data_IF_729505143230
#
_entry.id   IF_729505143230
#
_cell.length_a   1.000
_cell.length_b   1.000
_cell.length_c   1.000
_cell.angle_alpha   90.00
_cell.angle_beta   90.00
_cell.angle_gamma   90.00
#
_symmetry.space_group_name_H-M   'P 1'
#
loop_
_entity.id
_entity.type
_entity.pdbx_description
1 polymer ?
#
# COMPACT_ATOMS: atom_id res chain seq x y z
N UNK A 1 -5.01 18.57 -19.49
CA UNK A 1 -4.85 16.95 -18.99
C UNK A 1 -5.74 17.08 -18.17
N UNK A 2 -5.21 17.99 -16.80
CA UNK A 2 -5.24 17.58 -15.24
C UNK A 2 -6.70 17.84 -14.82
N UNK A 3 -7.59 18.46 -16.01
CA UNK A 3 -9.01 19.02 -16.33
C UNK A 3 -9.86 17.85 -16.23
N UNK A 4 -9.61 16.99 -17.45
CA UNK A 4 -10.46 15.93 -17.70
C UNK A 4 -10.14 15.09 -16.82
N UNK A 5 -8.88 14.49 -16.03
CA UNK A 5 -8.48 13.77 -15.03
C UNK A 5 -9.32 13.69 -13.87
N UNK A 6 -9.06 15.28 -13.61
CA UNK A 6 -10.15 15.44 -12.07
C UNK A 6 -11.71 15.31 -12.74
N UNK A 7 -11.98 15.71 -13.69
CA UNK A 7 -13.42 15.69 -13.86
C UNK A 7 -13.93 13.89 -13.89
N UNK A 8 -13.03 13.22 -14.68
CA UNK A 8 -13.47 12.18 -14.66
C UNK A 8 -13.07 11.30 -13.43
N UNK A 9 -12.61 11.70 -12.59
CA UNK A 9 -12.10 10.88 -11.04
C UNK A 9 -13.69 11.24 -10.35
N UNK A 10 -13.70 12.37 -10.59
CA UNK A 10 -14.81 13.03 -9.43
C UNK A 10 -16.45 12.46 -9.92
N UNK A 11 -16.88 12.20 -11.67
CA UNK A 11 -17.68 11.31 -11.95
C UNK A 11 -17.64 10.21 -11.02
N UNK A 12 -16.44 9.43 -11.84
CA UNK A 12 -15.94 8.12 -11.34
C UNK A 12 -16.48 7.83 -9.82
N UNK A 13 -16.53 8.50 -8.60
CA UNK A 13 -16.78 8.68 -6.93
C UNK A 13 -18.01 8.57 -7.36
N UNK A 14 -19.00 9.70 -8.31
CA UNK A 14 -20.21 9.44 -8.19
C UNK A 14 -20.88 7.91 -8.61
N UNK A 15 -20.52 8.12 -10.08
CA UNK A 15 -20.96 6.59 -10.39
C UNK A 15 -20.88 5.44 -9.44
N UNK A 16 -19.87 4.78 -8.55
CA UNK A 16 -19.14 4.11 -7.86
C UNK A 16 -20.12 4.08 -6.58
N UNK A 17 -20.05 5.63 -6.14
CA UNK A 17 -21.93 5.95 -5.09
C UNK A 17 -22.80 5.42 -5.55
N UNK A 18 -23.26 5.25 -6.19
CA UNK A 18 -24.87 4.42 -6.67
C UNK A 18 -24.76 2.46 -6.59
N UNK A 19 -23.57 2.18 -6.62
CA UNK A 19 -23.60 1.18 -6.07
C UNK A 19 -23.94 0.61 -4.44
N UNK A 20 -22.97 1.50 -3.90
CA UNK A 20 -22.51 1.90 -2.59
C UNK A 20 -24.49 2.04 -1.94
N UNK A 21 -24.95 3.09 -2.39
CA UNK A 21 -26.13 3.71 -2.18
C UNK A 21 -27.16 2.86 -1.95
N UNK A 22 -27.20 1.91 -2.42
CA UNK A 22 -28.38 0.65 -2.47
C UNK A 22 -28.20 0.04 -0.84
N UNK A 23 -26.84 -0.23 -0.42
CA UNK A 23 -26.76 -0.64 1.00
C UNK A 23 -26.24 0.77 2.50
N UNK A 24 -26.77 1.84 1.56
CA UNK A 24 -26.30 2.63 2.99
C UNK A 24 -27.82 2.68 3.91
N UNK A 25 -27.37 3.38 5.37
CA UNK A 25 -28.25 3.45 5.86
C UNK A 25 -29.40 4.25 5.74
N UNK A 26 -30.64 4.42 6.24
CA UNK A 26 -31.76 4.93 5.40
C UNK A 26 -31.52 5.55 4.32
N UNK A 27 -31.33 4.77 3.12
CA UNK A 27 -31.44 4.92 1.92
C UNK A 27 -32.90 4.40 1.75
N UNK A 28 -33.19 5.29 0.62
CA UNK A 28 -34.80 4.79 -0.31
C UNK A 28 -34.80 3.85 -1.04
N UNK A 29 -33.74 3.45 -1.52
CA UNK A 29 -33.84 2.49 -2.04
C UNK A 29 -32.62 1.60 -1.72
N UNK A 30 -33.04 1.10 -0.72
CA UNK A 30 -32.12 -0.37 0.20
C UNK A 30 -32.73 -1.76 -0.88
N UNK A 31 -31.61 -2.57 -1.22
CA UNK A 31 -31.48 -3.64 -1.47
C UNK A 31 -29.97 -4.03 -1.59
N UNK A 32 -30.03 -4.86 -0.33
CA UNK A 32 -29.11 -6.25 -0.54
C UNK A 32 -28.78 -7.15 -1.53
N UNK A 33 -29.92 -8.00 -2.10
CA UNK A 33 -29.97 -8.47 -3.74
C UNK A 33 -29.16 -7.64 -4.50
N UNK A 34 -29.75 -6.72 -4.95
CA UNK A 34 -29.17 -6.12 -6.14
C UNK A 34 -27.37 -5.83 -5.94
N UNK A 35 -27.56 -5.45 -4.54
CA UNK A 35 -25.58 -5.42 -4.07
C UNK A 35 -24.66 -6.65 -4.33
N UNK A 36 -25.34 -7.53 -3.52
CA UNK A 36 -25.06 -8.95 -3.89
C UNK A 36 -25.00 -9.62 -4.97
N UNK A 37 -26.23 -9.57 -5.99
CA UNK A 37 -25.71 -10.07 -7.48
C UNK A 37 -24.99 -9.35 -8.03
N UNK A 38 -24.56 -7.70 -8.09
CA UNK A 38 -23.80 -7.38 -8.68
C UNK A 38 -21.81 -7.71 -8.47
N UNK A 39 -21.62 -7.88 -6.99
CA UNK A 39 -20.90 -8.43 -6.46
C UNK A 39 -20.49 -9.83 -6.80
N UNK A 40 -21.43 -11.38 -6.85
CA UNK A 40 -21.40 -11.81 -7.50
C UNK A 40 -21.00 -12.27 -8.77
N UNK A 41 -21.96 -11.18 -9.84
CA UNK A 41 -21.29 -11.34 -10.84
C UNK A 41 -19.96 -11.17 -11.46
N UNK A 42 -19.73 -9.75 -10.66
CA UNK A 42 -17.89 -9.08 -11.04
C UNK A 42 -16.68 -10.02 -10.53
N UNK A 43 -17.12 -10.78 -9.14
CA UNK A 43 -16.64 -12.07 -9.07
C UNK A 43 -16.23 -13.35 -10.07
N UNK A 44 -17.50 -13.24 -10.94
CA UNK A 44 -17.34 -15.01 -11.69
C UNK A 44 -16.74 -14.04 -12.80
N UNK A 45 -17.09 -13.07 -13.43
CA UNK A 45 -16.83 -12.15 -15.05
C UNK A 45 -14.94 -12.47 -14.53
N UNK A 46 -14.37 -11.80 -13.52
CA UNK A 46 -12.85 -11.78 -13.36
C UNK A 46 -12.24 -13.08 -12.88
N UNK A 47 -13.10 -13.94 -12.38
CA UNK A 47 -12.61 -15.35 -12.21
C UNK A 47 -12.64 -15.97 -13.53
N UNK A 48 -13.29 -15.98 -14.69
CA UNK A 48 -13.04 -16.56 -15.91
C UNK A 48 -12.15 -16.05 -16.42
N UNK A 49 -12.21 -14.45 -16.39
CA UNK A 49 -10.81 -13.52 -17.26
C UNK A 49 -9.47 -14.35 -16.59
N UNK A 50 -9.35 -14.22 -15.36
CA UNK A 50 -8.12 -14.73 -14.62
C UNK A 50 -7.65 -16.91 -15.54
N UNK A 51 -8.79 -17.33 -15.41
CA UNK A 51 -8.43 -18.63 -15.84
C UNK A 51 -7.99 -18.50 -17.42
N UNK A 52 -8.35 -17.95 -18.16
CA UNK A 52 -7.87 -17.72 -19.44
C UNK A 52 -6.61 -17.23 -19.31
N UNK A 53 -6.34 -15.88 -18.53
CA UNK A 53 -4.85 -15.18 -18.35
C UNK A 53 -4.13 -16.13 -17.85
N UNK A 54 -4.48 -17.34 -17.63
CA UNK A 54 -3.76 -18.43 -16.45
C UNK A 54 -3.03 -19.59 -17.71
N UNK A 55 -3.67 -19.51 -18.67
CA UNK A 55 -3.03 -20.58 -19.94
C UNK A 55 -2.72 -19.99 -20.94
N UNK A 56 -2.28 -18.55 -20.74
CA UNK A 56 -1.86 -17.40 -21.94
C UNK A 56 -0.28 -17.10 -21.51
N UNK A 57 -0.51 -16.75 -20.03
CA UNK A 57 0.77 -15.77 -19.54
C UNK A 57 0.47 -16.65 -17.64
N UNK A 58 1.16 -15.75 -16.91
CA UNK A 58 1.33 -15.14 -15.76
C UNK A 58 0.68 -14.88 -14.89
N UNK A 59 -0.80 -14.66 -14.41
CA UNK A 59 -1.52 -13.60 -13.22
C UNK A 59 -0.17 -13.55 -12.18
N UNK A 60 -0.36 -11.92 -11.88
CA UNK A 60 0.45 -11.79 -10.71
C UNK A 60 -0.59 -11.35 -9.32
N UNK A 61 -1.04 -10.86 -9.85
CA UNK A 61 -2.26 -9.74 -8.88
C UNK A 61 -3.72 -10.10 -8.81
N UNK A 62 -4.43 -10.11 -8.08
CA UNK A 62 -5.98 -9.86 -9.05
C UNK A 62 -7.04 -9.16 -7.90
N UNK A 63 -7.69 -7.72 -8.30
CA UNK A 63 -8.16 -6.91 -7.10
C UNK A 63 -9.56 -7.24 -7.56
N UNK A 64 -10.89 -6.21 -7.76
CA UNK A 64 -12.07 -6.54 -7.71
C UNK A 64 -12.50 -6.70 -8.81
N UNK A 65 -11.78 -5.98 -9.73
CA UNK A 65 -11.95 -5.80 -11.61
C UNK A 65 -11.27 -6.19 -12.51
N UNK A 66 -9.87 -6.08 -11.62
CA UNK A 66 -8.26 -5.86 -12.49
C UNK A 66 -7.47 -7.22 -12.01
N UNK A 67 -7.01 -7.51 -13.46
CA UNK A 67 -5.99 -8.77 -13.16
C UNK A 67 -4.36 -7.92 -13.78
N UNK A 68 -3.83 -7.99 -12.79
CA UNK A 68 -2.07 -7.39 -13.26
C UNK A 68 -1.45 -9.19 -13.64
N UNK A 69 -0.89 -9.06 -14.77
CA UNK A 69 -0.50 -10.40 -15.16
C UNK A 69 1.45 -10.40 -16.37
N UNK A 70 1.76 -11.34 -16.04
CA UNK A 70 2.79 -11.19 -17.37
C UNK A 70 2.25 -12.34 -18.59
N UNK A 71 2.61 -11.56 -19.90
CA UNK A 71 2.15 -12.29 -20.87
C UNK A 71 3.43 -12.39 -21.92
N UNK A 72 3.63 -13.36 -22.52
CA UNK A 72 5.18 -13.61 -23.49
C UNK A 72 4.83 -12.37 -24.33
N UNK A 73 6.67 -12.10 -24.59
CA UNK A 73 6.60 -10.41 -25.18
C UNK A 73 6.21 -11.14 -26.79
N UNK A 74 6.42 -11.90 -27.37
CA UNK A 74 5.52 -12.48 -28.57
C UNK A 74 4.58 -12.73 -28.68
N UNK A 75 3.33 -12.68 -28.00
CA UNK A 75 2.50 -12.63 -27.79
C UNK A 75 1.24 -11.69 -28.91
N UNK A 76 0.11 -11.66 -29.56
CA UNK A 76 -0.02 -10.82 -30.54
C UNK A 76 -0.62 -9.26 -29.09
N UNK A 77 -0.27 -8.42 -29.61
CA UNK A 77 -0.66 -7.13 -28.35
C UNK A 77 -1.72 -6.51 -29.35
N UNK A 78 -1.36 -5.58 -30.22
CA UNK A 78 -2.19 -4.60 -31.01
C UNK A 78 -2.50 -5.23 -32.76
N UNK A 79 -3.45 -5.57 -32.91
CA UNK A 79 -3.64 -5.97 -34.18
C UNK A 79 -4.15 -4.85 -35.20
N UNK A 80 -3.78 -4.03 -36.24
CA UNK A 80 -4.30 -2.57 -36.77
C UNK A 80 -5.39 -3.13 -38.28
N UNK A 81 -6.37 -2.99 -38.25
CA UNK A 81 -6.93 -3.22 -39.62
C UNK A 81 -7.29 -1.56 -40.11
N UNK A 82 -7.30 -1.80 -41.19
CA UNK A 82 -7.36 -0.79 -42.05
C UNK A 82 -8.95 -0.83 -42.49
N UNK A 83 -9.28 0.28 -42.88
CA UNK A 83 -11.02 0.82 -42.98
C UNK A 83 -10.89 1.09 -44.64
N UNK A 84 -12.07 1.23 -45.64
CA UNK A 84 -12.59 1.13 -46.26
C UNK A 84 -13.54 2.62 -46.30
N UNK A 85 -13.37 3.24 -45.31
CA UNK A 85 -14.07 4.81 -45.07
C UNK A 85 -12.82 5.93 -44.94
N UNK A 86 -13.46 6.99 -45.74
CA UNK A 86 -12.54 8.25 -45.95
C UNK A 86 -12.74 8.82 -44.56
N UNK A 87 -13.14 8.91 -43.47
CA UNK A 87 -12.97 9.48 -42.17
C UNK A 87 -12.23 9.22 -41.09
N UNK A 88 -11.96 7.69 -41.55
CA UNK A 88 -10.87 7.23 -40.56
C UNK A 88 -10.10 5.98 -41.18
N UNK A 89 -8.42 6.05 -41.80
CA UNK A 89 -8.10 5.42 -42.21
C UNK A 89 -7.73 3.79 -41.85
N UNK A 90 -8.03 3.65 -40.19
CA UNK A 90 -7.48 2.25 -39.56
C UNK A 90 -8.04 2.55 -38.06
N UNK A 91 -8.39 1.10 -37.27
CA UNK A 91 -8.58 1.10 -36.17
C UNK A 91 -7.71 0.03 -35.69
N UNK A 92 -7.17 0.20 -34.45
CA UNK A 92 -6.34 -0.45 -33.84
C UNK A 92 -6.80 -1.07 -31.99
N UNK A 93 -6.80 -2.84 -32.47
CA UNK A 93 -7.61 -2.67 -31.75
C UNK A 93 -6.47 -4.13 -30.30
N UNK A 94 -6.42 -3.86 -29.24
CA UNK A 94 -5.63 -4.69 -28.25
C UNK A 94 -6.18 -6.29 -28.30
N UNK A 95 -5.77 -6.88 -28.57
CA UNK A 95 -5.96 -8.15 -28.93
C UNK A 95 -6.04 -9.11 -28.07
N UNK A 96 -5.12 -8.72 -26.23
CA UNK A 96 -5.72 -9.46 -25.23
C UNK A 96 -7.28 -8.69 -24.88
N UNK A 97 -7.37 -7.46 -24.75
CA UNK A 97 -8.59 -6.77 -24.84
C UNK A 97 -9.68 -7.54 -25.61
N UNK A 98 -9.51 -7.54 -26.48
CA UNK A 98 -10.43 -8.30 -27.34
C UNK A 98 -10.68 -9.34 -26.99
N UNK A 99 -9.97 -10.33 -26.40
CA UNK A 99 -9.71 -11.74 -26.21
C UNK A 99 -11.00 -11.75 -24.98
N UNK A 100 -10.47 -11.15 -23.90
CA UNK A 100 -11.19 -10.72 -22.87
C UNK A 100 -12.79 -10.74 -23.33
N UNK A 101 -12.86 -9.19 -23.64
CA UNK A 101 -14.27 -8.48 -24.38
C UNK A 101 -14.54 -9.39 -25.37
N UNK A 102 -14.29 -10.76 -25.69
CA UNK A 102 -15.49 -11.78 -26.15
C UNK A 102 -15.70 -12.44 -25.45
N UNK A 103 -14.59 -12.90 -24.72
CA UNK A 103 -14.78 -13.97 -23.33
C UNK A 103 -16.14 -13.72 -22.13
N UNK A 104 -16.33 -11.93 -22.21
CA UNK A 104 -17.42 -11.65 -21.36
C UNK A 104 -18.58 -11.24 -22.08
N UNK A 105 -18.88 -11.20 -22.96
CA UNK A 105 -19.90 -10.95 -24.11
C UNK A 105 -20.62 -12.26 -24.59
N UNK A 106 -19.63 -13.55 -24.44
CA UNK A 106 -20.52 -15.07 -24.80
C UNK A 106 -21.01 -15.48 -23.11
N UNK A 107 -20.38 -15.12 -22.30
CA UNK A 107 -20.36 -15.47 -21.02
C UNK A 107 -21.86 -14.43 -19.92
N UNK A 108 -22.04 -13.79 -20.71
CA UNK A 108 -22.42 -12.11 -19.43
C UNK A 108 -23.56 -11.15 -19.92
N UNK A 109 -23.61 -11.73 -21.43
CA UNK A 109 -24.98 -10.69 -22.20
C UNK A 109 -26.36 -10.90 -21.88
N UNK A 110 -26.60 -9.78 -21.25
CA UNK A 110 -28.56 -10.03 -21.13
C UNK A 110 -29.06 -10.22 -22.21
N UNK A 111 -29.64 -11.03 -23.01
CA UNK A 111 -30.31 -11.46 -23.27
C UNK A 111 -31.65 -11.23 -23.16
N UNK A 112 -32.24 -10.49 -22.43
CA UNK A 112 -33.49 -10.58 -21.76
C UNK A 112 -33.89 -8.97 -21.29
N UNK A 113 -32.96 -7.70 -22.24
CA UNK A 113 -33.17 -6.51 -21.75
C UNK A 113 -34.57 -5.92 -22.59
N UNK A 114 -35.36 -5.48 -21.75
CA UNK A 114 -36.54 -5.01 -22.32
C UNK A 114 -36.64 -3.40 -22.07
N UNK A 115 -37.08 -2.54 -23.58
CA UNK A 115 -37.14 -1.30 -23.58
C UNK A 115 -38.70 -0.69 -23.75
N UNK A 116 -38.84 0.29 -22.88
CA UNK A 116 -40.87 0.58 -23.30
C UNK A 116 -40.50 1.43 -24.58
N UNK A 117 -41.16 1.00 -25.60
CA UNK A 117 -41.58 1.88 -26.80
C UNK A 117 -43.20 3.04 -26.80
N UNK A 118 -42.55 3.99 -26.88
CA UNK A 118 -43.57 4.84 -27.40
C UNK A 118 -44.92 4.50 -27.30
N UNK A 119 -45.51 3.11 -27.67
CA UNK A 119 -46.83 3.10 -27.72
C UNK A 119 -47.41 2.68 -27.30
N UNK A 120 -46.24 1.73 -26.02
CA UNK A 120 -46.58 1.50 -24.16
C UNK A 120 -46.10 -0.42 -24.65
N UNK A 121 -45.69 -1.12 -26.17
CA UNK A 121 -45.06 -2.16 -25.64
C UNK A 121 -43.71 -2.08 -25.64
N UNK A 122 -43.39 -3.15 -25.82
CA UNK A 122 -41.72 -3.47 -25.30
C UNK A 122 -40.86 -4.46 -25.53
N UNK A 123 -39.94 -3.82 -26.71
CA UNK A 123 -38.94 -4.74 -27.81
C UNK A 123 -37.92 -5.10 -26.40
N UNK A 124 -37.44 -6.40 -27.20
CA UNK A 124 -36.48 -7.18 -26.17
C UNK A 124 -34.82 -6.91 -26.72
N UNK A 125 -33.88 -6.57 -26.22
CA UNK A 125 -32.38 -6.63 -27.01
C UNK A 125 -31.91 -7.47 -26.22
N UNK A 126 -30.64 -7.75 -27.21
CA UNK A 126 -29.46 -7.96 -26.01
C UNK A 126 -28.51 -7.00 -25.68
N UNK A 127 -28.24 -6.68 -24.23
CA UNK A 127 -27.72 -5.32 -23.83
C UNK A 127 -26.07 -6.21 -23.06
N UNK A 128 -24.96 -5.62 -23.49
CA UNK A 128 -23.95 -5.86 -22.99
C UNK A 128 -23.00 -4.46 -22.65
N UNK A 129 -22.58 -3.95 -21.64
CA UNK A 129 -22.00 -2.81 -21.72
C UNK A 129 -20.30 -3.09 -20.78
N UNK A 130 -20.05 -4.51 -20.74
CA UNK A 130 -19.54 -4.69 -19.64
C UNK A 130 -18.15 -4.69 -20.48
N UNK A 131 -16.73 -4.65 -20.54
CA UNK A 131 -15.85 -4.45 -21.14
C UNK A 131 -14.36 -4.45 -20.25
N UNK A 132 -13.42 -5.08 -20.67
CA UNK A 132 -12.18 -5.07 -20.53
C UNK A 132 -11.15 -3.57 -20.80
N UNK A 133 -10.69 -3.28 -20.94
CA UNK A 133 -9.36 -2.00 -20.86
C UNK A 133 -7.79 -2.69 -20.76
N UNK A 134 -7.06 -2.10 -21.61
CA UNK A 134 -5.51 -2.76 -21.78
C UNK A 134 -5.18 -1.66 -20.99
N UNK A 135 -4.20 -1.50 -19.77
CA UNK A 135 -3.05 -0.42 -19.34
C UNK A 135 -1.95 -1.06 -19.75
N UNK A 136 -0.83 -0.51 -20.24
CA UNK A 136 0.73 -1.08 -20.14
C UNK A 136 0.99 -1.20 -21.86
N UNK A 137 2.33 -1.73 -22.62
CA UNK A 137 2.84 -2.66 -21.54
C UNK A 137 3.97 -1.73 -20.57
N UNK A 138 4.16 -2.32 -19.24
CA UNK A 138 4.90 -1.53 -18.57
C UNK A 138 6.25 -2.46 -18.50
N UNK A 139 7.65 -1.52 -17.77
CA UNK A 139 8.85 -1.84 -17.67
C UNK A 139 8.76 -2.73 -16.30
N UNK A 140 8.12 -2.67 -15.24
CA UNK A 140 8.28 -3.71 -14.38
C UNK A 140 7.81 -3.16 -12.92
N UNK A 141 7.25 -4.25 -12.52
CA UNK A 141 6.45 -3.84 -11.54
C UNK A 141 6.91 -5.18 -9.82
N UNK A 142 6.90 -4.18 -9.10
CA UNK A 142 7.07 -5.10 -7.92
C UNK A 142 6.01 -5.13 -6.83
N UNK A 143 6.11 -6.82 -6.46
CA UNK A 143 5.05 -7.20 -5.36
C UNK A 143 5.49 -7.08 -3.99
N UNK A 144 5.34 -7.26 -3.31
CA UNK A 144 6.08 -7.64 -1.85
C UNK A 144 5.41 -8.63 -1.67
N UNK A 145 6.41 -9.76 -0.60
CA UNK A 145 5.77 -11.18 -0.14
C UNK A 145 5.23 -11.13 1.23
N UNK A 146 4.21 -11.83 2.09
CA UNK A 146 4.29 -11.83 3.61
C UNK A 146 5.24 -12.57 3.80
N UNK A 147 5.80 -11.50 5.62
CA UNK A 147 6.26 -13.02 6.13
C UNK A 147 6.06 -13.68 6.73
N UNK A 148 4.73 -14.37 6.47
CA UNK A 148 3.89 -15.77 6.71
C UNK A 148 3.90 -16.33 5.64
N UNK A 149 4.58 -17.56 6.20
CA UNK A 149 4.09 -18.95 5.17
C UNK A 149 2.63 -19.02 4.36
N UNK A 150 2.82 -18.92 2.79
CA UNK A 150 1.50 -19.29 2.39
C UNK A 150 0.49 -18.08 2.24
N UNK A 151 0.71 -17.10 3.16
CA UNK A 151 -0.11 -15.79 2.96
C UNK A 151 0.36 -14.67 1.45
N UNK A 152 -0.01 -14.61 1.10
CA UNK A 152 -0.40 -13.20 -0.39
C UNK A 152 -0.41 -11.82 0.63
N UNK A 153 0.52 -11.23 0.42
CA UNK A 153 -0.15 -9.14 0.75
C UNK A 153 -0.44 -8.77 -0.74
N UNK A 154 -1.91 -8.42 -0.23
CA UNK A 154 -3.06 -8.39 -1.42
C UNK A 154 -2.72 -6.37 -1.14
N UNK A 155 -3.08 -5.87 -2.51
CA UNK A 155 -3.52 -4.35 -2.82
C UNK A 155 -2.45 -3.51 -2.53
N UNK A 156 -0.81 -4.47 -2.28
CA UNK A 156 0.18 -3.47 -2.36
C UNK A 156 1.09 -4.13 -3.87
N UNK A 157 1.67 -2.95 -4.29
CA UNK A 157 2.08 -3.09 -5.56
C UNK A 157 3.11 -1.77 -6.52
N UNK A 158 4.15 -1.66 -6.63
CA UNK A 158 4.98 -0.53 -7.64
C UNK A 158 4.83 -1.21 -9.32
N UNK A 159 4.16 -0.26 -10.07
CA UNK A 159 4.25 -0.30 -11.30
C UNK A 159 4.93 0.98 -11.85
N UNK A 160 5.97 0.91 -13.12
CA UNK A 160 6.59 1.77 -13.91
C UNK A 160 6.57 1.47 -15.23
N UNK A 161 6.80 2.73 -16.18
CA UNK A 161 6.29 2.86 -17.29
C UNK A 161 7.53 2.79 -17.58
N UNK A 162 7.63 2.23 -19.25
CA UNK A 162 9.06 2.28 -20.08
C UNK A 162 10.14 3.21 -20.09
N UNK A 163 8.82 4.42 -19.91
CA UNK A 163 10.28 5.34 -19.73
C UNK A 163 11.01 5.71 -18.31
N UNK A 164 10.48 4.99 -16.81
CA UNK A 164 11.17 4.81 -16.13
C UNK A 164 10.61 5.70 -15.34
N UNK A 165 9.28 6.00 -15.00
CA UNK A 165 8.54 6.93 -14.63
C UNK A 165 7.45 6.07 -13.96
N UNK A 166 6.98 6.35 -12.85
CA UNK A 166 6.26 5.82 -11.49
C UNK A 166 4.50 6.08 -12.11
N UNK A 167 4.21 4.49 -12.31
CA UNK A 167 2.88 4.59 -13.01
C UNK A 167 1.67 4.97 -12.28
N UNK A 168 2.22 3.96 -11.02
CA UNK A 168 0.87 3.20 -9.87
C UNK A 168 2.05 2.85 -8.88
N UNK A 169 1.80 3.31 -7.75
CA UNK A 169 1.81 2.85 -6.37
C UNK A 169 0.35 2.64 -5.21
N UNK A 170 0.61 1.22 -5.17
CA UNK A 170 -0.73 0.79 -4.44
C UNK A 170 -0.20 0.15 -2.57
N UNK A 171 -1.06 1.14 -1.97
CA UNK A 171 -0.76 0.27 -0.70
C UNK A 171 0.54 0.01 0.59
N UNK A 172 1.04 0.90 0.11
CA UNK A 172 2.98 1.14 0.32
C UNK A 172 2.46 2.18 1.64
N UNK A 173 3.36 2.24 2.82
CA UNK A 173 3.38 3.38 3.79
C UNK A 173 3.80 4.80 3.29
N UNK A 174 4.82 4.81 1.88
CA UNK A 174 5.15 6.15 1.87
C UNK A 174 3.85 6.74 1.25
N UNK A 175 2.45 6.10 0.39
CA UNK A 175 1.11 6.76 0.45
C UNK A 175 0.37 7.18 1.12
N UNK A 176 0.71 6.70 2.57
CA UNK A 176 -0.16 6.94 3.85
C UNK A 176 0.24 7.97 4.56
N UNK A 177 -0.95 8.73 4.94
CA UNK A 177 -0.66 10.22 6.01
C UNK A 177 0.26 9.89 6.58
N UNK A 178 0.32 8.66 7.64
CA UNK A 178 1.06 8.21 8.94
C UNK A 178 2.07 7.65 8.39
N UNK A 179 2.19 6.53 9.76
CA UNK A 179 3.42 6.08 9.66
C UNK A 179 4.94 6.12 9.23
N UNK A 180 5.81 5.92 9.94
CA UNK A 180 7.15 5.38 10.60
C UNK A 180 7.78 6.25 9.08
N UNK A 181 8.59 7.43 9.40
CA UNK A 181 9.24 8.19 8.39
C UNK A 181 10.34 7.36 7.39
N UNK A 182 11.18 6.60 8.46
CA UNK A 182 12.51 6.45 7.64
C UNK A 182 12.02 5.38 6.78
N UNK A 183 10.64 4.51 6.74
CA UNK A 183 10.28 3.39 6.13
C UNK A 183 9.85 4.06 4.95
N UNK A 184 9.13 5.03 4.85
CA UNK A 184 8.66 6.22 3.79
C UNK A 184 9.57 6.68 2.94
N UNK A 185 10.83 6.98 3.64
CA UNK A 185 12.14 7.52 2.65
C UNK A 185 12.96 6.14 2.17
N UNK A 186 13.01 4.91 3.23
CA UNK A 186 13.43 3.85 2.56
C UNK A 186 12.67 3.46 1.16
N UNK A 187 11.22 3.50 1.40
CA UNK A 187 10.51 3.13 -0.07
C UNK A 187 10.30 4.01 -1.10
N UNK A 188 10.56 5.39 -0.87
CA UNK A 188 11.04 6.83 -1.80
C UNK A 188 11.79 6.26 -2.57
N UNK A 189 12.43 5.60 -2.41
CA UNK A 189 13.71 5.37 -3.13
C UNK A 189 14.34 3.64 -3.70
N UNK A 190 14.14 2.91 -3.03
CA UNK A 190 14.31 1.27 -3.41
C UNK A 190 13.20 1.10 -4.71
N UNK A 191 11.82 1.43 -4.85
CA UNK A 191 10.89 1.41 -5.88
C UNK A 191 11.74 1.82 -6.94
N UNK A 192 12.32 2.57 -7.03
CA UNK A 192 13.19 3.12 -8.35
C UNK A 192 14.35 2.57 -8.66
N UNK A 193 14.92 2.16 -7.72
CA UNK A 193 16.17 1.23 -7.86
C UNK A 193 16.39 -0.09 -8.49
N UNK A 194 14.74 -0.60 -8.55
CA UNK A 194 14.30 -2.27 -9.15
C UNK A 194 14.70 -1.51 -10.43
N UNK A 195 14.52 -0.37 -11.26
CA UNK A 195 14.82 -0.66 -12.27
C UNK A 195 16.22 -0.36 -13.12
N UNK A 196 17.48 -0.61 -11.80
CA UNK A 196 18.87 -0.67 -11.90
C UNK A 196 19.07 -2.20 -12.24
N UNK A 197 20.41 -2.25 -12.54
CA UNK A 197 20.55 -3.66 -13.39
C UNK A 197 20.41 -4.01 -14.41
N UNK A 198 20.65 -5.00 -15.09
CA UNK A 198 20.63 -5.80 -16.45
C UNK A 198 20.12 -7.16 -16.06
N UNK A 199 20.52 -7.78 -15.08
CA UNK A 199 20.25 -9.46 -14.75
C UNK A 199 19.15 -9.17 -13.58
N UNK A 200 18.49 -9.95 -13.09
CA UNK A 200 17.66 -10.10 -11.54
C UNK A 200 18.31 -10.01 -10.80
N UNK A 201 19.85 -10.38 -10.61
CA UNK A 201 20.65 -10.75 -9.60
C UNK A 201 21.25 -9.37 -9.32
N UNK A 202 22.35 -8.36 -10.67
CA UNK A 202 22.09 -6.99 -10.36
C UNK A 202 21.19 -6.04 -9.96
N UNK A 203 20.12 -6.49 -10.02
CA UNK A 203 18.54 -5.61 -9.78
C UNK A 203 18.55 -5.53 -8.43
N UNK A 204 18.63 -6.84 -7.96
CA UNK A 204 19.08 -7.45 -6.20
C UNK A 204 19.52 -6.62 -5.35
N UNK A 205 20.90 -6.11 -6.40
CA UNK A 205 22.56 -6.29 -5.17
C UNK A 205 22.42 -4.63 -5.15
N UNK A 206 21.48 -3.77 -6.68
CA UNK A 206 21.34 -2.71 -6.01
C UNK A 206 20.42 -2.56 -5.35
N UNK A 207 19.36 -2.99 -5.00
CA UNK A 207 18.00 -2.36 -3.79
C UNK A 207 18.45 -3.23 -2.65
N UNK A 208 19.68 -3.59 -2.76
CA UNK A 208 20.52 -4.07 -1.53
C UNK A 208 21.25 -2.89 -0.68
N UNK A 209 21.98 -2.09 -1.75
CA UNK A 209 22.38 -1.16 -1.84
C UNK A 209 21.87 0.35 -1.05
N UNK A 210 20.49 -0.20 -1.10
CA UNK A 210 19.33 1.02 -0.64
C UNK A 210 18.94 0.56 0.89
N UNK A 211 19.29 -0.90 0.75
CA UNK A 211 18.50 -1.80 2.13
C UNK A 211 19.84 -1.31 3.76
N UNK A 212 21.00 -1.48 2.81
CA UNK A 212 22.49 -1.52 4.28
C UNK A 212 22.42 0.19 4.33
N UNK A 213 22.29 0.73 3.08
CA UNK A 213 22.21 2.24 3.57
C UNK A 213 21.48 2.73 4.75
N UNK A 214 20.03 2.03 4.75
CA UNK A 214 19.48 3.42 5.89
C UNK A 214 19.83 1.79 7.17
N UNK A 215 20.08 0.53 6.78
CA UNK A 215 20.65 -0.31 8.08
C UNK A 215 21.68 0.17 8.46
N UNK A 216 23.05 1.37 7.77
CA UNK A 216 23.90 1.76 8.57
C UNK A 216 23.33 2.93 9.43
N UNK A 217 22.34 3.68 9.01
CA UNK A 217 22.31 4.91 9.90
C UNK A 217 21.42 4.28 11.46
N UNK A 218 20.90 2.80 11.12
CA UNK A 218 20.10 2.18 12.42
C UNK A 218 21.14 2.09 13.18
N UNK A 219 21.96 0.97 12.54
CA UNK A 219 23.03 0.22 13.31
C UNK A 219 24.28 1.00 13.99
N UNK A 220 24.12 2.54 13.56
CA UNK A 220 25.18 3.72 14.16
C UNK A 220 24.46 4.41 15.07
N UNK A 221 23.18 4.12 15.38
CA UNK A 221 22.54 4.83 16.20
C UNK A 221 22.63 5.97 15.76
N UNK A 222 22.34 6.87 14.51
CA UNK A 222 22.12 7.97 14.22
C UNK A 222 23.02 9.16 14.62
N UNK A 223 24.84 8.18 14.73
CA UNK A 223 25.72 9.38 15.28
C UNK A 223 25.70 10.50 14.30
N UNK A 224 25.97 10.39 13.26
CA UNK A 224 26.19 11.66 12.30
C UNK A 224 25.21 12.34 12.10
N UNK A 225 23.45 12.01 12.49
CA UNK A 225 22.58 12.92 12.50
C UNK A 225 22.58 13.94 13.25
N UNK A 226 22.28 15.33 13.07
CA UNK A 226 21.83 16.19 14.19
C UNK A 226 20.19 15.69 14.81
N UNK A 227 20.04 16.16 15.44
CA UNK A 227 18.79 15.36 16.12
C UNK A 227 17.36 16.13 15.47
N UNK A 228 16.84 17.06 14.60
CA UNK A 228 16.14 17.23 14.04
C UNK A 228 15.88 16.20 12.59
N UNK A 229 17.22 16.13 11.94
CA UNK A 229 17.16 14.68 11.22
C UNK A 229 16.99 13.42 11.97
N UNK A 230 17.45 13.26 12.85
CA UNK A 230 16.72 12.51 13.58
C UNK A 230 15.57 12.03 13.61
N UNK A 231 14.74 13.01 14.11
CA UNK A 231 13.41 12.77 14.91
C UNK A 231 12.31 12.68 13.45
N UNK A 232 12.91 13.29 12.42
CA UNK A 232 12.50 13.72 10.61
C UNK A 232 12.14 11.97 10.06
N UNK A 233 13.57 11.31 10.95
CA UNK A 233 13.31 9.89 10.59
C UNK A 233 12.74 8.77 11.18
N UNK A 234 12.71 8.73 12.63
CA UNK A 234 12.53 7.89 13.59
C UNK A 234 11.26 8.39 13.93
N UNK A 235 10.37 9.32 13.80
CA UNK A 235 9.26 9.74 14.28
C UNK A 235 8.01 8.86 13.63
N UNK A 236 6.66 8.52 14.45
CA UNK A 236 5.61 8.14 13.73
C UNK A 236 4.73 8.98 13.51
N UNK A 237 3.80 9.40 12.83
CA UNK A 237 2.60 10.47 13.26
C UNK A 237 1.43 9.25 12.34
N UNK A 238 0.68 9.36 13.66
CA UNK A 238 -1.13 9.23 13.47
C UNK A 238 -2.01 9.80 13.83
N UNK A 239 -3.07 9.54 13.05
CA UNK A 239 -4.36 10.67 13.40
C UNK A 239 -5.52 9.48 13.89
N UNK A 240 -5.83 10.54 14.87
CA UNK A 240 -6.57 9.83 15.64
C UNK A 240 -8.35 10.83 15.06
N UNK A 241 -9.36 9.42 14.93
CA UNK A 241 -10.11 9.76 13.94
C UNK A 241 -11.46 9.77 15.54
N UNK A 242 -11.61 9.72 16.17
CA UNK A 242 -12.29 9.58 17.23
C UNK A 242 -11.69 10.58 18.89
N UNK A 243 -12.24 11.17 19.38
CA UNK A 243 -11.88 12.04 20.51
C UNK A 243 -10.75 10.76 21.93
N UNK A 244 -10.28 11.44 22.34
CA UNK A 244 -9.67 10.61 23.49
C UNK A 244 -10.12 9.63 24.59
N UNK A 245 -11.22 10.42 24.79
CA UNK A 245 -12.33 9.81 26.19
C UNK A 245 -13.05 8.17 24.87
N UNK A 246 -13.62 8.21 24.27
CA UNK A 246 -14.22 7.59 23.10
C UNK A 246 -13.64 6.49 23.12
N UNK A 247 -12.27 6.72 23.53
CA UNK A 247 -11.62 5.21 23.25
C UNK A 247 -11.00 4.16 24.39
N UNK A 248 -11.94 4.74 25.61
CA UNK A 248 -11.79 4.24 26.63
C UNK A 248 -10.95 3.34 27.17
N UNK A 249 -10.40 2.15 27.67
CA UNK A 249 -9.25 1.64 28.11
C UNK A 249 -8.98 0.72 27.03
N UNK A 250 -9.04 1.30 25.39
CA UNK A 250 -7.94 0.56 24.73
C UNK A 250 -6.71 1.14 24.47
N UNK A 251 -5.46 -0.13 24.34
CA UNK A 251 -3.83 0.34 24.15
C UNK A 251 -3.58 0.65 22.95
N UNK A 252 -2.81 1.36 22.32
CA UNK A 252 -2.64 1.91 21.27
C UNK A 252 -1.25 3.35 21.36
N UNK A 253 -0.17 3.66 20.62
CA UNK A 253 1.00 4.12 20.59
C UNK A 253 -0.15 5.63 20.27
N UNK A 254 -0.89 6.09 19.65
CA UNK A 254 -1.74 7.03 19.41
C UNK A 254 -2.31 7.24 21.13
N UNK A 255 -2.86 6.47 21.60
CA UNK A 255 -3.60 6.95 22.89
C UNK A 255 -2.67 7.20 23.96
N UNK A 256 -1.41 6.74 24.36
CA UNK A 256 -0.52 7.07 24.99
C UNK A 256 0.00 8.37 24.46
N UNK A 257 0.35 8.27 23.62
CA UNK A 257 0.68 9.54 23.34
C UNK A 257 -0.47 11.16 23.56
N UNK A 258 -1.42 10.72 22.71
CA UNK A 258 -2.55 11.79 23.36
C UNK A 258 -2.55 11.90 24.61
N UNK A 259 -2.42 10.80 25.12
CA UNK A 259 -2.32 11.27 27.08
C UNK A 259 -1.26 11.85 27.79
N UNK A 260 -0.05 11.58 27.11
CA UNK A 260 1.36 12.45 27.54
C UNK A 260 1.34 13.83 26.83
N UNK A 261 0.43 14.07 26.07
CA UNK A 261 0.15 15.58 24.97
C UNK A 261 -0.66 16.27 26.34
N UNK A 262 -1.82 15.48 26.87
CA UNK A 262 -2.80 16.14 27.46
C UNK A 262 -2.48 16.49 28.76
N UNK A 263 -1.13 15.06 29.48
CA UNK A 263 -0.30 15.58 30.69
C UNK A 263 0.37 16.79 30.78
N UNK A 264 0.98 17.21 29.18
CA UNK A 264 2.34 18.11 29.16
C UNK A 264 1.42 19.69 29.04
N UNK A 265 0.42 19.14 27.74
CA UNK A 265 -0.06 20.46 27.34
C UNK A 265 -1.34 21.08 27.77
N UNK A 266 -2.09 20.36 28.66
CA UNK A 266 -2.99 20.41 29.19
C UNK A 266 -4.51 19.32 28.14
N UNK A 267 -5.71 19.59 28.53
CA UNK A 267 -6.78 18.86 28.37
C UNK A 267 -7.52 19.13 27.06
N UNK A 268 -7.10 20.78 26.36
CA UNK A 268 -7.36 21.48 26.20
C UNK A 268 -7.18 20.49 24.46
N UNK A 269 -6.06 20.06 24.60
CA UNK A 269 -5.22 19.91 23.66
C UNK A 269 -5.94 18.09 22.76
N UNK A 270 -7.08 17.77 23.55
CA UNK A 270 -7.71 16.29 23.16
C UNK A 270 -9.00 16.39 23.40
N UNK A 271 -9.56 17.64 23.03
CA UNK A 271 -11.03 17.72 23.41
C UNK A 271 -11.70 17.48 22.01
N UNK A 272 -11.01 17.46 20.61
CA UNK A 272 -11.29 17.21 19.61
C UNK A 272 -10.90 16.27 18.51
N UNK A 273 -11.62 15.99 18.02
CA UNK A 273 -11.33 14.25 17.23
C UNK A 273 -10.10 14.81 16.21
N UNK A 274 -9.26 13.64 15.70
CA UNK A 274 -8.53 14.44 14.43
C UNK A 274 -6.97 14.70 15.18
N UNK A 275 -6.89 14.39 16.32
CA UNK A 275 -5.56 14.63 16.78
C UNK A 275 -4.07 14.48 15.97
N UNK A 276 -3.23 14.72 15.64
CA UNK A 276 -2.05 13.92 14.92
C UNK A 276 -1.16 13.62 16.16
N UNK A 277 -1.25 12.47 16.33
CA UNK A 277 -0.25 11.93 17.11
C UNK A 277 1.28 11.46 16.49
N UNK A 278 2.41 12.61 16.44
CA UNK A 278 3.48 12.34 16.14
C UNK A 278 4.43 11.96 17.52
N UNK A 279 4.94 10.71 17.38
CA UNK A 279 5.57 10.35 18.54
C UNK A 279 7.14 9.15 17.71
N UNK A 280 8.02 9.03 18.69
CA UNK A 280 9.28 8.28 19.12
C UNK A 280 8.80 7.04 20.01
N UNK A 281 9.75 6.05 19.64
CA UNK A 281 9.55 4.68 20.84
C UNK A 281 10.98 5.21 21.66
N UNK A 282 10.86 4.94 23.14
CA UNK A 282 11.85 4.73 23.86
C UNK A 282 11.90 3.41 24.31
N UNK A 283 13.32 3.35 24.41
CA UNK A 283 13.80 1.78 24.90
C UNK A 283 12.89 1.33 26.25
N UNK A 284 12.64 2.61 27.06
CA UNK A 284 12.12 2.70 28.72
C UNK A 284 10.53 2.69 28.68
N UNK A 285 10.37 1.96 29.50
CA UNK A 285 11.06 1.05 30.84
C UNK A 285 11.31 -0.16 29.82
N UNK A 286 12.27 -1.01 30.38
CA UNK A 286 12.53 -1.95 29.98
C UNK A 286 11.61 -3.27 29.92
N UNK A 287 10.92 -3.74 29.06
CA UNK A 287 9.94 -5.05 29.62
C UNK A 287 8.90 -4.93 29.06
N UNK A 288 8.47 -3.32 29.16
CA UNK A 288 7.05 -2.48 28.94
C UNK A 288 6.53 -2.52 27.36
N UNK A 289 5.18 -3.04 27.18
CA UNK A 289 4.77 -3.13 25.73
C UNK A 289 5.31 -1.88 25.43
N UNK A 290 5.24 -1.81 23.49
CA UNK A 290 5.77 -0.88 22.90
C UNK A 290 4.83 0.65 23.03
N UNK A 291 3.19 -0.32 23.43
CA UNK A 291 2.67 1.04 23.48
C UNK A 291 2.47 2.03 24.42
N UNK A 292 2.94 1.36 25.86
CA UNK A 292 3.44 2.66 26.64
C UNK A 292 4.64 3.13 26.72
N UNK A 293 5.83 2.73 25.76
CA UNK A 293 6.86 3.66 25.16
C UNK A 293 6.72 4.76 24.40
N UNK A 294 5.38 4.98 24.04
CA UNK A 294 6.03 5.97 23.15
C UNK A 294 5.66 7.73 23.80
N UNK A 295 6.44 7.89 22.87
CA UNK A 295 6.72 9.54 23.48
C UNK A 295 6.35 10.68 22.74
N UNK A 296 5.87 11.80 22.89
CA UNK A 296 5.38 12.61 21.80
C UNK A 296 6.59 13.40 21.57
N UNK A 297 6.83 13.65 20.11
CA UNK A 297 8.25 14.54 20.05
C UNK A 297 7.87 15.96 20.26
N UNK A 298 6.91 16.20 20.76
CA UNK A 298 6.24 17.63 20.96
C UNK A 298 6.93 17.92 22.42
N UNK A 299 7.71 16.83 23.41
CA UNK A 299 8.35 17.05 24.36
C UNK A 299 10.02 17.87 24.39
N UNK A 300 10.50 17.69 23.00
CA UNK A 300 11.79 17.70 22.46
C UNK A 300 11.81 19.28 22.39
N UNK A 301 11.00 20.04 22.25
CA UNK A 301 10.47 21.53 21.95
C UNK A 301 10.06 22.20 23.05
N UNK A 302 10.08 21.76 24.34
CA UNK A 302 10.00 22.03 25.61
C UNK A 302 11.09 22.74 26.09
N UNK A 303 10.60 23.73 26.98
CA UNK A 303 12.24 23.93 27.99
C UNK A 303 12.40 22.67 28.87
N UNK A 304 14.20 22.77 28.80
CA UNK A 304 15.12 21.74 29.25
C UNK A 304 14.85 20.87 30.68
N UNK A 305 14.11 21.74 31.96
CA UNK A 305 13.52 21.42 32.87
C UNK A 305 11.85 20.67 32.64
N UNK A 306 11.58 21.14 31.73
CA UNK A 306 9.81 20.67 31.56
C UNK A 306 10.19 19.26 30.94
N UNK A 307 10.98 19.24 30.06
CA UNK A 307 11.37 18.13 29.38
C UNK A 307 12.36 16.96 30.41
N UNK A 308 13.23 17.24 30.56
CA UNK A 308 13.65 16.32 31.64
C UNK A 308 12.96 15.46 32.92
N UNK A 309 12.05 16.72 33.47
CA UNK A 309 10.78 16.13 34.39
C UNK A 309 9.64 14.99 33.68
N UNK A 310 9.07 15.27 32.49
CA UNK A 310 8.23 14.50 31.91
C UNK A 310 9.03 13.36 30.97
N UNK A 311 10.38 13.19 30.85
CA UNK A 311 10.93 12.28 30.10
C UNK A 311 11.25 11.49 31.42
N UNK A 312 11.93 12.04 32.61
CA UNK A 312 12.15 10.68 33.97
C UNK A 312 10.74 10.37 33.95
N UNK A 313 9.70 10.86 34.07
CA UNK A 313 7.73 10.01 34.59
C UNK A 313 7.83 9.33 33.58
N UNK A 314 8.22 9.12 32.50
CA UNK A 314 7.73 8.52 31.60
C UNK A 314 8.32 6.86 30.55
N UNK A 315 9.66 7.86 30.61
CA UNK A 315 11.25 6.38 30.89
C UNK A 315 10.84 5.78 32.51
N UNK A 316 10.32 6.23 33.22
CA UNK A 316 10.82 6.03 34.62
C UNK A 316 12.47 5.61 34.76
N UNK A 317 13.79 6.52 34.38
CA UNK A 317 14.79 6.72 34.30
C UNK A 317 14.64 7.85 34.95
N UNK A 318 15.37 7.83 36.40
CA UNK A 318 15.94 8.92 37.02
C UNK A 318 16.87 9.96 36.66
N UNK A 319 17.78 9.06 36.14
CA UNK A 319 19.08 9.96 35.83
C UNK A 319 18.88 10.20 34.21
N UNK A 320 18.21 10.48 33.59
CA UNK A 320 17.85 11.28 32.45
C UNK A 320 17.41 12.52 33.02
N UNK A 321 18.51 13.87 32.42
CA UNK A 321 18.93 14.89 32.89
C UNK A 321 18.59 15.97 31.91
N UNK A 322 18.54 17.60 32.07
CA UNK A 322 18.52 18.50 30.83
C UNK A 322 19.85 18.05 29.93
N UNK A 323 20.69 17.17 29.88
CA UNK A 323 21.94 17.24 28.59
C UNK A 323 21.85 16.06 28.36
N UNK A 324 20.81 14.72 28.55
CA UNK A 324 20.99 13.23 28.16
C UNK A 324 20.35 13.54 26.49
N UNK A 325 21.48 12.45 25.96
CA UNK A 325 21.39 12.61 24.16
C UNK A 325 19.62 11.92 24.35
N UNK A 326 19.30 12.31 23.54
CA UNK A 326 17.72 11.26 22.91
C UNK A 326 18.23 9.81 22.15
N UNK A 327 19.61 10.06 21.69
CA UNK A 327 19.66 8.66 21.12
C UNK A 327 20.07 7.14 22.39
N UNK A 328 20.13 7.67 23.19
CA UNK A 328 20.55 6.71 24.66
C UNK A 328 19.04 6.21 24.78
N UNK A 329 18.14 6.81 25.21
CA UNK A 329 16.53 6.82 24.91
C UNK A 329 15.69 6.17 24.03
N UNK A 330 16.36 6.13 22.73
CA UNK A 330 15.38 5.29 21.48
C UNK A 330 15.45 3.92 21.76
N UNK A 331 14.52 3.34 21.55
CA UNK A 331 14.70 1.59 21.14
C UNK A 331 15.29 1.34 19.82
N UNK A 332 16.12 1.36 19.97
CA UNK A 332 16.71 1.09 18.22
C UNK A 332 16.78 -0.13 17.81
N UNK A 333 16.44 -1.02 18.48
CA UNK A 333 16.19 -2.84 17.98
C UNK A 333 14.43 -2.73 17.43
N UNK A 334 13.53 -1.57 18.33
CA UNK A 334 12.32 -1.71 17.57
C UNK A 334 12.56 -1.47 16.28
N UNK A 335 13.20 -0.32 16.31
CA UNK A 335 13.64 0.53 14.84
C UNK A 335 14.24 -0.58 13.56
N UNK A 336 15.08 -1.01 13.92
CA UNK A 336 15.78 -2.31 13.22
C UNK A 336 15.11 -2.95 12.48
N UNK A 337 13.95 -3.37 13.61
CA UNK A 337 12.83 -4.99 13.19
C UNK A 337 12.00 -4.24 12.07
N UNK A 338 11.05 -3.10 12.45
CA UNK A 338 10.45 -2.73 12.11
C UNK A 338 11.34 -2.23 10.28
N UNK A 339 12.14 -2.01 9.91
CA UNK A 339 12.84 -1.41 8.96
C UNK A 339 13.35 -2.66 8.35
N UNK A 340 13.62 -3.83 9.24
CA UNK A 340 14.01 -5.23 8.63
C UNK A 340 12.50 -5.74 8.13
N UNK A 341 12.06 -5.84 9.13
CA UNK A 341 10.63 -6.61 8.54
C UNK A 341 9.95 -5.47 7.10
N UNK A 342 10.59 -4.42 6.95
CA UNK A 342 10.20 -3.75 5.38
C UNK A 342 10.93 -4.72 4.38
N UNK A 343 12.11 -4.54 4.57
CA UNK A 343 13.35 -5.26 3.82
C UNK A 343 13.08 -6.73 3.45
N UNK A 344 12.43 -7.17 4.64
CA UNK A 344 12.25 -8.80 3.94
C UNK A 344 10.85 -8.90 2.76
N UNK A 345 9.74 -8.16 3.42
CA UNK A 345 8.91 -8.14 2.53
C UNK A 345 8.72 -7.27 1.03
N UNK A 346 9.60 -6.64 0.80
CA UNK A 346 10.11 -6.09 -0.52
C UNK A 346 11.01 -6.91 -1.38
N UNK A 347 12.31 -6.85 -0.38
CA UNK A 347 13.46 -7.51 -0.88
C UNK A 347 13.23 -8.82 -0.89
N UNK A 348 14.38 -9.43 1.05
CA UNK A 348 14.86 -10.54 0.61
C UNK A 348 13.87 -12.03 0.61
N UNK A 349 12.46 -12.02 1.17
CA UNK A 349 11.81 -12.91 0.75
C UNK A 349 11.43 -12.99 -0.74
N UNK A 350 10.96 -12.21 -1.41
CA UNK A 350 10.62 -12.04 -2.92
C UNK A 350 11.85 -12.59 -3.87
N UNK A 351 13.46 -12.02 -3.25
CA UNK A 351 14.74 -12.35 -4.24
C UNK A 351 14.52 -14.16 -3.71
N UNK A 352 14.36 -14.52 -2.72
CA UNK A 352 14.71 -15.96 -2.04
C UNK A 352 13.64 -17.29 -2.92
N UNK A 353 12.43 -16.25 -3.36
CA UNK A 353 10.76 -16.86 -4.03
C UNK A 353 11.75 -16.99 -5.72
N UNK A 354 12.44 -16.27 -6.00
CA UNK A 354 12.95 -15.83 -7.56
C UNK A 354 14.14 -16.65 -7.82
N UNK A 355 14.41 -17.41 -6.47
CA UNK A 355 15.82 -18.12 -6.79
C UNK A 355 16.97 -17.52 -6.24
N UNK A 356 16.82 -16.35 -5.72
CA UNK A 356 18.22 -15.42 -5.53
C UNK A 356 18.39 -15.53 -4.14
N UNK A 357 20.02 -15.90 -3.68
CA UNK A 357 20.37 -15.83 -2.54
C UNK A 357 20.16 -14.81 -1.95
N UNK A 358 19.78 -14.44 -0.45
CA UNK A 358 19.84 -13.55 0.25
C UNK A 358 20.29 -12.14 -0.22
N UNK A 359 20.40 -11.09 -0.91
CA UNK A 359 20.86 -10.01 -1.13
C UNK A 359 21.02 -9.10 0.00
N UNK A 360 20.45 -8.99 1.09
CA UNK A 360 20.31 -8.55 2.24
C UNK A 360 21.14 -9.38 3.73
N UNK A 361 22.24 -10.10 3.93
CA UNK A 361 22.37 -10.80 4.75
C UNK A 361 22.12 -10.60 6.29
N UNK A 362 22.38 -9.17 6.55
CA UNK A 362 22.07 -8.35 8.36
C UNK A 362 20.52 -8.80 8.24
N UNK A 363 19.84 -9.07 7.61
CA UNK A 363 18.61 -9.35 7.57
C UNK A 363 18.09 -10.84 7.17
N UNK A 364 17.80 -11.69 8.59
CA UNK A 364 18.04 -13.43 7.98
C UNK A 364 16.33 -13.03 7.38
N UNK A 365 16.59 -14.57 6.96
CA UNK A 365 14.89 -14.50 6.34
C UNK A 365 14.25 -15.19 7.37
N UNK A 366 13.25 -15.55 7.33
CA UNK A 366 11.85 -16.07 8.48
C UNK A 366 12.53 -17.68 8.22
N UNK A 367 12.27 -18.39 10.04
CA UNK A 367 12.36 -19.54 9.57
C UNK A 367 11.77 -20.43 8.56
N UNK A 368 10.76 -20.31 8.12
CA UNK A 368 9.84 -20.94 7.09
C UNK A 368 10.34 -21.12 6.32
N UNK A 369 11.44 -20.01 5.83
CA UNK A 369 11.76 -19.82 4.24
C UNK A 369 13.12 -20.42 3.93
N UNK A 370 13.90 -20.33 5.07
CA UNK A 370 15.28 -20.81 5.40
C UNK A 370 15.11 -22.23 5.25
N UNK A 371 14.24 -22.84 5.92
CA UNK A 371 13.86 -24.61 5.92
C UNK A 371 13.16 -24.89 4.19
N UNK A 372 12.66 -24.19 3.80
CA UNK A 372 12.44 -24.31 2.55
C UNK A 372 13.42 -24.03 1.50
N UNK A 373 14.41 -23.21 1.82
CA UNK A 373 15.96 -22.94 1.34
C UNK A 373 16.75 -24.27 0.95
N UNK A 374 16.73 -24.71 2.29
CA UNK A 374 17.77 -26.04 2.53
C UNK A 374 17.11 -26.96 2.17
N UNK A 375 15.69 -27.42 1.66
CA UNK A 375 14.93 -28.65 1.76
C UNK A 375 15.07 -28.61 0.05
N UNK A 376 15.58 -27.75 -0.89
CA UNK A 376 15.73 -27.96 -2.35
C UNK A 376 17.15 -27.74 -2.27
#
# INVERSE_FOLDING_TARGET
MVLYESLQLAHKCILNSFYGYVMRKGSRWFSMEMAGIVCHTGANIIREARKLVEQIGKPLELDTDGIWCLIPASFPENVTFKLCNHKRSSVTVSYPGAMLNALVYEGFTNHQYHTLEKDGSYSKSSENSIYFEVDGPYQCMVLPASKEEGKKLKKRYAVFNLDGSLAEMKGFEIKRRGELNIIKHFQGCVFKTFLNGSTLEETYKAVAGDADHWLDILHSHGVNLSDEELFDLISENRSMSRKLEDYGAQKSTSISTAKRLAEFLGDDMVKDAGLACMFIISKYPIGSPVTERAIPVAIFKSDAKVRSHYIRKWTKQMDFDEDTDIRDMLDWDYYIERVGSCIQKIITIPAALQGISNPVPRVAHPDWLQNKIRSK
#
